data_IF_812827570424
#
_entry.id   IF_812827570424
#
_cell.length_a   1.000
_cell.length_b   1.000
_cell.length_c   1.000
_cell.angle_alpha   90.00
_cell.angle_beta   90.00
_cell.angle_gamma   90.00
#
_symmetry.space_group_name_H-M   'P 1'
#
loop_
_entity.id
_entity.type
_entity.pdbx_description
1 polymer ?
#
# COMPACT_ATOMS: atom_id res chain seq x y z
N UNK A 1 -52.87 -60.95 20.22
CA UNK A 1 -52.65 -59.51 20.05
C UNK A 1 -52.29 -58.80 21.04
N UNK A 2 -50.97 -58.85 21.56
CA UNK A 2 -50.43 -57.32 21.65
C UNK A 2 -50.42 -56.78 22.69
N UNK A 3 -49.46 -56.54 23.39
CA UNK A 3 -49.24 -55.88 24.88
C UNK A 3 -49.46 -54.66 24.64
N UNK A 4 -49.70 -54.17 25.95
CA UNK A 4 -50.11 -52.47 26.17
C UNK A 4 -49.33 -51.67 26.33
N UNK A 5 -49.22 -50.45 25.93
CA UNK A 5 -48.14 -49.36 26.37
C UNK A 5 -47.20 -48.75 27.23
N UNK A 6 -46.30 -48.74 26.42
CA UNK A 6 -45.56 -47.93 27.47
C UNK A 6 -45.58 -46.83 27.26
N UNK A 7 -45.60 -45.89 28.76
CA UNK A 7 -45.76 -44.73 28.92
C UNK A 7 -44.36 -44.47 29.57
N UNK A 8 -42.94 -43.65 28.46
CA UNK A 8 -41.59 -43.48 29.33
C UNK A 8 -42.06 -41.97 28.80
N UNK A 9 -41.98 -41.15 29.80
CA UNK A 9 -42.07 -39.58 29.91
C UNK A 9 -40.56 -39.25 28.88
N UNK A 10 -40.35 -38.62 27.93
CA UNK A 10 -39.56 -38.20 27.47
C UNK A 10 -39.20 -36.79 28.07
N UNK A 11 -38.35 -36.83 29.08
CA UNK A 11 -38.10 -35.04 29.24
C UNK A 11 -37.01 -34.80 28.69
N UNK A 12 -37.53 -34.15 27.50
CA UNK A 12 -36.43 -32.85 26.85
C UNK A 12 -35.84 -31.75 27.95
N UNK A 13 -34.92 -31.94 28.16
CA UNK A 13 -33.69 -31.03 28.67
C UNK A 13 -33.16 -30.13 27.12
N UNK A 14 -34.28 -29.16 27.44
CA UNK A 14 -33.40 -28.08 26.22
C UNK A 14 -32.88 -27.06 26.82
N UNK A 15 -31.17 -27.78 26.54
CA UNK A 15 -29.94 -26.54 26.67
C UNK A 15 -30.22 -25.55 26.06
N UNK A 16 -30.55 -24.56 26.65
CA UNK A 16 -30.91 -23.27 25.41
C UNK A 16 -28.79 -22.59 26.00
N UNK A 17 -28.46 -23.48 24.40
CA UNK A 17 -26.96 -22.78 24.68
C UNK A 17 -27.13 -21.56 24.24
N UNK A 18 -26.68 -20.59 25.39
CA UNK A 18 -26.22 -19.29 24.92
C UNK A 18 -25.19 -18.80 24.10
N UNK A 19 -25.40 -19.07 22.90
CA UNK A 19 -24.51 -18.58 21.76
C UNK A 19 -23.98 -17.48 21.66
N UNK A 20 -22.80 -17.18 22.65
CA UNK A 20 -21.80 -15.88 22.55
C UNK A 20 -22.39 -14.64 21.23
N UNK A 21 -22.86 -14.02 22.02
CA UNK A 21 -23.31 -12.97 21.06
C UNK A 21 -22.43 -12.37 20.07
N UNK A 22 -21.57 -12.45 18.85
CA UNK A 22 -21.06 -12.38 17.85
C UNK A 22 -21.42 -10.83 17.08
N UNK A 23 -21.04 -9.81 16.94
CA UNK A 23 -20.99 -8.88 16.05
C UNK A 23 -20.06 -8.53 14.75
N UNK A 24 -20.67 -8.55 13.64
CA UNK A 24 -19.64 -8.32 12.57
C UNK A 24 -19.77 -6.73 11.89
N UNK A 25 -18.60 -5.99 12.22
CA UNK A 25 -18.47 -4.39 11.89
C UNK A 25 -18.05 -4.86 10.70
N UNK A 26 -18.55 -3.79 9.54
CA UNK A 26 -18.36 -3.17 8.00
C UNK A 26 -17.53 -2.03 8.39
N UNK A 27 -16.16 -1.78 7.44
CA UNK A 27 -15.54 -0.84 7.22
C UNK A 27 -14.65 -0.63 5.88
N UNK A 28 -15.82 0.47 5.05
CA UNK A 28 -15.34 0.59 3.82
C UNK A 28 -14.32 1.90 4.04
N UNK A 29 -13.71 1.08 2.83
CA UNK A 29 -12.98 2.42 2.17
C UNK A 29 -13.04 2.67 0.64
N UNK A 30 -13.55 3.96 0.28
CA UNK A 30 -14.06 3.86 -0.95
C UNK A 30 -12.93 4.81 -1.73
N UNK A 31 -13.15 5.22 -2.86
CA UNK A 31 -12.36 6.03 -3.95
C UNK A 31 -12.53 7.84 -3.60
N UNK A 32 -13.51 7.94 -2.87
CA UNK A 32 -13.68 9.41 -2.67
C UNK A 32 -12.90 9.99 -1.14
N UNK A 33 -12.75 8.83 -0.50
CA UNK A 33 -11.97 8.93 0.75
C UNK A 33 -10.20 9.31 0.63
N UNK A 34 -9.93 8.27 -0.42
CA UNK A 34 -8.41 8.05 -0.68
C UNK A 34 -8.10 9.74 -1.44
N UNK A 35 -9.09 10.15 -1.98
CA UNK A 35 -8.68 11.38 -2.95
C UNK A 35 -9.06 12.72 -2.11
N UNK A 36 -9.57 12.69 -0.86
CA UNK A 36 -9.22 13.55 0.34
C UNK A 36 -8.19 13.48 0.66
N UNK A 37 -8.10 12.09 0.97
CA UNK A 37 -6.62 12.08 1.46
C UNK A 37 -5.29 12.30 0.65
N UNK A 38 -5.43 11.95 -0.44
CA UNK A 38 -4.17 12.38 -1.45
C UNK A 38 -4.25 14.29 -1.24
N UNK A 39 -5.53 14.53 -1.13
CA UNK A 39 -5.78 15.96 -2.01
C UNK A 39 -4.99 16.88 -0.28
N UNK A 40 -5.14 15.88 0.99
CA UNK A 40 -4.54 16.61 2.33
C UNK A 40 -3.04 16.39 2.40
N UNK A 41 -2.59 15.26 1.56
CA UNK A 41 -0.99 15.10 1.55
C UNK A 41 -0.60 16.38 0.53
N UNK A 42 -1.11 16.05 -0.74
CA UNK A 42 -0.15 17.12 -1.65
C UNK A 42 -0.05 18.54 -1.22
N UNK A 43 -1.17 19.05 -0.34
CA UNK A 43 -1.05 20.43 0.35
C UNK A 43 0.53 20.30 0.91
N UNK A 44 1.36 19.34 1.52
CA UNK A 44 1.95 19.60 2.51
C UNK A 44 3.24 19.51 1.76
N UNK A 45 3.24 19.33 0.47
CA UNK A 45 4.71 19.91 -1.15
C UNK A 45 6.22 18.70 -1.00
N UNK A 46 5.44 17.25 -0.18
CA UNK A 46 6.52 16.68 0.35
C UNK A 46 7.58 16.48 -0.95
N UNK A 47 9.00 16.47 -0.37
CA UNK A 47 10.32 16.73 -1.38
C UNK A 47 10.86 15.24 -0.89
N UNK A 48 11.09 14.05 -1.59
CA UNK A 48 11.71 12.77 -0.58
C UNK A 48 12.66 13.15 -1.57
N UNK A 49 14.00 13.23 -0.87
CA UNK A 49 15.05 12.82 -1.75
C UNK A 49 15.54 11.44 -1.93
N UNK A 50 16.07 11.07 -3.12
CA UNK A 50 16.49 10.17 -3.51
C UNK A 50 17.69 9.36 -3.22
N UNK A 51 18.87 10.29 -2.46
CA UNK A 51 19.91 9.81 -1.75
C UNK A 51 20.01 9.86 -0.52
N UNK A 52 19.44 8.76 -0.15
CA UNK A 52 20.29 7.72 1.04
C UNK A 52 21.40 7.94 0.68
N UNK A 53 22.37 8.17 1.67
CA UNK A 53 23.83 8.30 1.09
C UNK A 53 24.41 6.73 1.46
N UNK A 54 24.50 6.10 0.35
CA UNK A 54 24.18 4.68 -0.32
C UNK A 54 23.65 4.43 -1.62
N UNK A 55 24.22 5.39 -2.75
CA UNK A 55 24.48 4.46 -3.69
C UNK A 55 25.26 3.41 -3.08
N UNK A 56 25.05 2.07 -3.08
CA UNK A 56 25.84 1.15 -3.01
C UNK A 56 27.14 1.43 -4.23
N UNK A 57 28.18 1.10 -3.31
CA UNK A 57 29.42 1.05 -4.71
C UNK A 57 29.48 0.19 -5.27
N UNK A 58 28.32 -0.38 -6.08
CA UNK A 58 28.23 -1.25 -7.00
C UNK A 58 29.09 -0.41 -7.73
N UNK A 59 30.84 -0.97 -7.52
CA UNK A 59 31.36 -1.16 -9.04
C UNK A 59 30.81 -1.75 -9.50
N UNK A 60 29.50 -1.99 -10.75
CA UNK A 60 29.24 -2.62 -11.84
C UNK A 60 30.47 -1.61 -12.77
N UNK A 61 31.42 -2.22 -12.81
CA UNK A 61 32.36 -1.84 -13.98
C UNK A 61 31.26 -2.42 -15.13
N UNK A 62 30.77 -1.53 -15.36
CA UNK A 62 30.31 -1.53 -16.91
C UNK A 62 31.35 -1.52 -17.65
N UNK A 63 32.04 -2.88 -18.26
CA UNK A 63 32.95 -2.71 -19.11
C UNK A 63 31.80 -2.67 -20.85
N UNK A 64 32.31 -1.28 -20.75
CA UNK A 64 32.44 -1.08 -22.40
C UNK A 64 33.69 -1.16 -23.23
N UNK A 65 33.35 -2.59 -23.61
CA UNK A 65 34.66 -3.21 -24.55
C UNK A 65 34.62 -2.90 -25.66
N UNK A 66 35.07 -2.01 -25.76
CA UNK A 66 35.20 -1.27 -27.49
C UNK A 66 36.57 -1.77 -27.77
N UNK A 67 37.21 -2.72 -28.73
CA UNK A 67 38.05 -3.56 -29.20
C UNK A 67 38.92 -2.29 -30.01
N UNK A 68 39.50 -1.57 -29.10
CA UNK A 68 40.79 -0.86 -29.53
C UNK A 68 41.31 0.27 -28.38
N UNK A 69 42.22 0.20 -27.39
CA UNK A 69 42.82 0.78 -26.59
C UNK A 69 42.11 0.55 -25.29
N UNK A 70 42.93 -0.32 -24.19
CA UNK A 70 42.28 -0.10 -22.79
C UNK A 70 42.54 0.83 -22.27
N UNK A 71 41.77 1.75 -22.43
CA UNK A 71 41.35 3.33 -21.47
C UNK A 71 39.99 2.74 -20.78
N UNK A 72 40.73 2.60 -19.25
CA UNK A 72 40.06 2.42 -18.19
C UNK A 72 39.04 3.74 -17.94
N UNK A 73 37.98 4.16 -18.60
CA UNK A 73 37.36 4.92 -18.25
C UNK A 73 36.29 4.66 -16.76
N UNK A 74 36.76 4.96 -15.53
CA UNK A 74 35.90 4.85 -14.44
C UNK A 74 34.75 6.09 -14.49
N UNK A 75 33.46 5.60 -14.27
CA UNK A 75 32.10 6.39 -14.45
C UNK A 75 31.90 7.76 -13.00
N UNK A 76 32.96 7.21 -12.00
CA UNK A 76 33.72 8.32 -10.86
C UNK A 76 34.55 9.59 -12.29
N UNK A 77 35.20 9.30 -12.85
CA UNK A 77 36.03 10.18 -14.05
C UNK A 77 35.16 11.21 -14.25
N UNK A 78 33.87 11.12 -14.15
CA UNK A 78 32.76 12.37 -14.90
C UNK A 78 32.16 12.82 -13.81
N UNK A 79 32.29 14.29 -14.13
CA UNK A 79 32.18 15.47 -13.26
C UNK A 79 30.53 15.46 -12.36
N UNK A 80 29.94 14.79 -11.93
CA UNK A 80 28.24 14.65 -11.15
C UNK A 80 28.55 16.12 -10.40
N UNK A 81 26.92 17.09 -11.43
CA UNK A 81 27.00 17.96 -10.45
C UNK A 81 27.11 18.03 -9.38
N UNK A 82 27.82 18.64 -8.27
CA UNK A 82 27.71 18.39 -6.46
C UNK A 82 26.33 19.33 -5.82
N UNK A 83 25.72 20.31 -6.71
CA UNK A 83 24.58 21.08 -6.38
C UNK A 83 23.46 19.98 -6.82
N UNK A 84 23.12 19.53 -7.79
CA UNK A 84 21.73 18.05 -8.28
C UNK A 84 21.28 18.25 -6.77
N UNK A 85 20.14 18.35 -6.77
CA UNK A 85 19.56 17.79 -5.35
C UNK A 85 18.25 16.65 -5.98
N UNK A 86 18.84 15.73 -6.24
CA UNK A 86 18.18 14.73 -6.77
C UNK A 86 16.80 13.95 -5.48
N UNK A 87 15.79 14.42 -6.27
CA UNK A 87 14.76 14.59 -5.31
C UNK A 87 13.55 14.10 -6.35
N UNK A 88 12.37 13.54 -5.85
CA UNK A 88 11.03 13.38 -5.90
C UNK A 88 9.96 13.80 -5.05
N UNK A 89 9.18 14.43 -5.81
CA UNK A 89 7.99 15.19 -5.12
C UNK A 89 6.56 14.45 -5.79
N UNK A 90 5.91 14.10 -5.38
CA UNK A 90 4.75 13.45 -5.44
C UNK A 90 3.85 14.99 -6.14
N UNK A 91 2.62 14.63 -6.73
CA UNK A 91 1.88 15.99 -7.24
C UNK A 91 0.48 15.20 -7.61
N UNK A 92 -0.55 16.11 -7.31
CA UNK A 92 -1.78 15.68 -7.39
C UNK A 92 -2.28 15.58 -9.07
N UNK A 93 -1.69 15.74 -10.00
CA UNK A 93 -1.54 15.88 -10.87
C UNK A 93 -0.56 16.72 -12.18
N UNK A 94 -0.33 15.94 -12.93
CA UNK A 94 0.48 16.83 -14.17
C UNK A 94 0.35 17.04 -15.40
N UNK A 95 -0.07 18.27 -15.68
CA UNK A 95 -0.66 18.69 -17.14
C UNK A 95 -2.25 18.21 -17.28
N UNK A 96 -2.16 17.41 -18.26
CA UNK A 96 -3.48 16.49 -18.93
C UNK A 96 -3.08 15.34 -19.13
N UNK A 97 -2.04 14.91 -18.47
CA UNK A 97 -1.00 13.63 -18.69
C UNK A 97 -1.99 12.43 -17.61
N UNK A 98 -2.30 12.91 -16.37
CA UNK A 98 -3.27 11.93 -15.42
C UNK A 98 -2.83 12.74 -13.49
N UNK A 99 -3.87 12.10 -13.01
CA UNK A 99 -4.32 12.74 -11.86
C UNK A 99 -3.98 10.89 -10.88
N UNK A 100 -2.86 11.59 -9.92
CA UNK A 100 -2.96 10.78 -8.81
C UNK A 100 -4.01 10.03 -8.17
N UNK A 101 -4.69 8.89 -8.33
CA UNK A 101 -5.73 8.22 -7.73
C UNK A 101 -5.59 7.19 -7.45
N UNK A 102 -6.06 6.51 -6.40
CA UNK A 102 -6.42 5.13 -5.73
C UNK A 102 -7.97 4.73 -6.52
N UNK A 103 -8.11 3.49 -7.23
CA UNK A 103 -9.05 3.04 -8.38
C UNK A 103 -8.98 1.40 -7.31
N UNK A 104 -10.35 1.31 -7.52
CA UNK A 104 -10.61 -0.22 -6.86
C UNK A 104 -11.54 -0.87 -8.14
N UNK A 105 -10.58 -2.18 -9.17
CA UNK A 105 -10.99 -2.58 -10.01
C UNK A 105 -10.94 -3.75 -10.37
N UNK A 106 -12.06 -4.98 -10.71
CA UNK A 106 -11.73 -6.06 -11.06
C UNK A 106 -11.03 -7.05 -9.79
N UNK A 107 -11.47 -6.25 -8.22
CA UNK A 107 -11.01 -7.40 -7.28
C UNK A 107 -9.77 -6.75 -7.14
N UNK A 108 -8.74 -5.68 -7.49
CA UNK A 108 -7.55 -4.93 -7.56
C UNK A 108 -8.12 -3.82 -6.84
N UNK A 109 -6.72 -3.40 -6.44
CA UNK A 109 -6.18 -1.56 -6.16
C UNK A 109 -5.22 -1.29 -6.70
N UNK A 110 -5.33 -0.45 -7.42
CA UNK A 110 -4.91 0.22 -8.20
C UNK A 110 -4.85 1.64 -7.61
N UNK A 111 -3.26 2.07 -7.68
CA UNK A 111 -2.83 3.44 -7.64
C UNK A 111 -2.40 4.11 -8.95
N UNK A 112 -2.66 5.59 -9.27
CA UNK A 112 -1.45 6.44 -10.24
C UNK A 112 -1.38 6.87 -9.21
N UNK A 113 0.29 7.69 -10.05
CA UNK A 113 1.06 8.76 -8.93
C UNK A 113 1.17 9.25 -10.41
N UNK A 114 1.48 10.58 -9.93
CA UNK A 114 1.98 11.55 -11.05
C UNK A 114 3.24 12.09 -9.97
N UNK A 115 4.53 12.87 -10.48
CA UNK A 115 5.34 12.75 -9.68
C UNK A 115 6.53 13.67 -10.85
N UNK A 116 7.49 14.24 -9.94
CA UNK A 116 7.97 14.96 -10.43
C UNK A 116 9.55 14.78 -10.02
N UNK A 117 10.77 15.41 -10.55
CA UNK A 117 12.21 15.03 -9.50
C UNK A 117 13.26 15.68 -10.71
N UNK A 118 14.20 15.58 -10.24
CA UNK A 118 15.37 15.94 -10.43
C UNK A 118 16.12 14.39 -9.94
N UNK A 119 17.38 13.93 -10.99
CA UNK A 119 18.78 13.50 -10.67
C UNK A 119 19.53 13.72 -11.59
N UNK A 120 20.90 13.40 -11.07
CA UNK A 120 22.29 13.46 -12.18
C UNK A 120 22.56 12.50 -12.90
N UNK A 121 22.43 12.01 -13.96
CA UNK A 121 22.91 10.77 -14.91
C UNK A 121 24.29 11.05 -15.20
N UNK A 122 25.31 10.26 -15.30
CA UNK A 122 26.48 10.64 -15.77
C UNK A 122 26.09 11.18 -17.24
N UNK A 123 27.34 12.14 -17.61
CA UNK A 123 27.34 12.75 -18.99
C UNK A 123 27.07 13.99 -18.87
N UNK A 124 25.42 14.08 -18.41
CA UNK A 124 24.63 14.86 -19.01
C UNK A 124 24.17 15.96 -17.84
N UNK A 125 24.57 15.85 -16.43
CA UNK A 125 24.41 16.62 -15.73
C UNK A 125 23.12 16.67 -14.89
N UNK A 126 22.63 17.60 -13.95
CA UNK A 126 21.04 17.54 -13.81
C UNK A 126 20.31 17.67 -14.35
N UNK A 127 19.31 16.73 -14.38
CA UNK A 127 18.03 16.78 -15.12
C UNK A 127 16.66 16.52 -14.52
N UNK A 128 15.93 17.56 -14.87
CA UNK A 128 14.55 17.40 -14.47
C UNK A 128 13.67 16.36 -15.04
N UNK A 129 12.68 15.86 -14.20
CA UNK A 129 11.67 14.66 -14.96
C UNK A 129 10.39 15.04 -14.31
N UNK A 130 9.48 14.67 -15.46
CA UNK A 130 8.13 14.41 -14.54
C UNK A 130 7.41 13.04 -15.70
N UNK A 131 6.46 12.55 -14.35
CA UNK A 131 5.70 11.28 -15.39
C UNK A 131 4.18 10.95 -14.52
N UNK A 132 4.29 9.84 -14.75
CA UNK A 132 2.90 9.22 -14.29
C UNK A 132 3.26 7.80 -13.36
N UNK A 133 3.22 7.35 -12.69
CA UNK A 133 3.59 5.98 -11.94
C UNK A 133 2.61 4.99 -11.86
N UNK A 134 2.24 3.79 -12.26
CA UNK A 134 1.14 2.68 -12.10
C UNK A 134 1.55 1.60 -11.12
N UNK A 135 0.97 1.88 -9.83
CA UNK A 135 1.39 0.60 -8.62
C UNK A 135 -0.04 -0.21 -8.39
N UNK A 136 0.52 -1.77 -8.33
CA UNK A 136 -1.08 -2.32 -7.56
C UNK A 136 -0.10 -2.35 -6.52
N UNK A 137 -1.08 -2.64 -5.69
CA UNK A 137 -1.74 -2.49 -4.11
C UNK A 137 -2.08 -3.52 -3.75
N UNK A 138 -1.12 -4.84 -3.56
CA UNK A 138 -1.60 -5.97 -2.81
C UNK A 138 -2.11 -6.03 -1.20
N UNK A 139 -2.99 -6.81 -0.77
CA UNK A 139 -3.35 -6.74 0.14
C UNK A 139 -2.81 -8.04 1.21
N UNK A 140 -2.42 -7.81 2.20
CA UNK A 140 -2.21 -8.92 2.95
C UNK A 140 -2.14 -9.13 4.54
N UNK A 141 -3.55 -10.12 4.67
CA UNK A 141 -3.93 -10.05 6.08
C UNK A 141 -2.92 -11.60 6.92
N UNK A 142 -2.66 -10.90 8.18
CA UNK A 142 -2.35 -11.64 9.07
C UNK A 142 -2.87 -12.14 10.43
N UNK A 143 -3.61 -13.22 10.23
CA UNK A 143 -4.52 -13.80 11.37
C UNK A 143 -4.03 -13.68 13.07
N UNK A 144 -2.52 -14.16 12.54
CA UNK A 144 -1.90 -13.91 14.29
C UNK A 144 -1.88 -13.23 15.04
N UNK A 145 -1.61 -11.71 13.97
CA UNK A 145 -1.50 -10.76 14.69
C UNK A 145 -3.04 -9.86 14.50
N UNK A 146 -3.62 -9.80 13.74
CA UNK A 146 -5.13 -9.57 13.66
C UNK A 146 -4.30 -8.35 12.58
N UNK A 147 -3.97 -8.21 11.94
CA UNK A 147 -3.21 -7.16 10.86
C UNK A 147 -3.89 -6.96 9.11
N UNK A 148 -4.18 -6.60 9.15
CA UNK A 148 -4.39 -6.17 7.57
C UNK A 148 -2.97 -4.90 6.91
N UNK A 149 -2.50 -5.42 6.21
CA UNK A 149 -1.37 -4.42 5.45
C UNK A 149 -1.49 -4.56 3.77
N UNK A 150 -0.82 -3.73 3.38
CA UNK A 150 -0.52 -3.67 1.92
C UNK A 150 1.17 -3.62 1.68
N UNK A 151 1.34 -4.21 0.12
CA UNK A 151 2.36 -4.06 0.05
C UNK A 151 2.24 -3.04 -1.70
N UNK A 152 2.75 -2.25 -1.89
CA UNK A 152 2.67 -1.19 -2.99
C UNK A 152 3.65 -1.79 -3.95
N UNK A 153 3.55 -2.17 -4.87
CA UNK A 153 4.38 -2.94 -6.40
C UNK A 153 4.39 -1.64 -7.56
N UNK A 154 5.12 -1.08 -8.43
CA UNK A 154 5.25 -0.13 -8.99
C UNK A 154 5.32 -1.26 -10.35
N UNK A 155 3.80 -1.34 -11.12
CA UNK A 155 4.14 -1.88 -11.95
C UNK A 155 4.02 -1.03 -13.99
N UNK A 156 4.16 0.06 -13.59
CA UNK A 156 4.69 1.08 -15.19
C UNK A 156 4.98 2.08 -14.29
N UNK A 157 5.81 2.71 -15.54
CA UNK A 157 6.18 3.85 -15.33
C UNK A 157 6.31 4.76 -16.80
N UNK A 158 5.63 6.26 -16.67
CA UNK A 158 5.51 6.63 -18.11
C UNK A 158 6.84 7.91 -18.03
N UNK A 159 7.51 8.41 -18.47
CA UNK A 159 8.20 9.85 -17.87
C UNK A 159 7.43 10.73 -19.10
N UNK A 160 7.63 12.07 -19.42
CA UNK A 160 7.19 12.80 -19.78
C UNK A 160 8.95 13.54 -20.03
N UNK A 161 9.46 13.81 -21.34
CA UNK A 161 10.12 14.70 -21.58
C UNK A 161 11.65 13.79 -21.93
N UNK A 162 12.35 12.50 -21.63
CA UNK A 162 12.90 12.09 -21.51
C UNK A 162 13.74 11.18 -22.84
N UNK A 163 12.53 10.80 -24.07
CA UNK A 163 12.75 10.02 -24.88
C UNK A 163 12.60 8.79 -24.56
N UNK A 164 11.97 8.54 -23.64
CA UNK A 164 11.68 6.98 -23.32
C UNK A 164 12.52 6.32 -22.57
N UNK A 165 14.00 6.71 -22.20
CA UNK A 165 15.43 5.83 -22.18
C UNK A 165 15.49 6.15 -20.42
N UNK A 166 15.15 7.21 -19.72
CA UNK A 166 15.39 7.24 -18.23
C UNK A 166 13.95 6.54 -17.40
N UNK A 167 12.92 6.24 -18.34
CA UNK A 167 12.02 5.07 -17.09
C UNK A 167 12.01 4.27 -16.64
N UNK A 168 13.09 2.65 -16.73
CA UNK A 168 13.69 1.95 -16.18
C UNK A 168 14.21 2.31 -14.72
N UNK A 169 15.03 3.27 -15.10
CA UNK A 169 16.33 3.69 -13.73
C UNK A 169 15.30 4.45 -12.88
N UNK A 170 14.54 5.51 -13.32
CA UNK A 170 13.22 6.29 -12.23
C UNK A 170 12.40 5.11 -11.38
N UNK A 171 11.95 4.13 -12.53
CA UNK A 171 11.14 2.86 -11.38
C UNK A 171 11.58 2.16 -10.77
N UNK A 172 13.13 1.39 -10.72
CA UNK A 172 14.05 0.84 -9.81
C UNK A 172 13.90 1.79 -8.57
N UNK A 173 14.28 3.19 -8.73
CA UNK A 173 14.42 4.14 -7.81
C UNK A 173 13.64 3.99 -6.93
N UNK A 174 12.48 4.42 -7.58
CA UNK A 174 10.72 4.61 -7.32
C UNK A 174 10.35 3.18 -6.20
N UNK A 175 10.72 2.18 -6.89
CA UNK A 175 10.31 0.87 -6.09
C UNK A 175 11.40 0.71 -4.90
N UNK A 176 12.10 0.50 -5.13
CA UNK A 176 13.64 0.55 -3.98
C UNK A 176 13.48 1.55 -2.61
N UNK A 177 12.82 2.76 -3.06
CA UNK A 177 12.45 3.77 -2.05
C UNK A 177 10.85 3.30 -1.36
N UNK A 178 9.80 2.82 -2.44
CA UNK A 178 8.70 2.22 -1.83
C UNK A 178 8.53 0.80 -0.92
N UNK A 179 9.99 -0.17 -1.03
CA UNK A 179 10.21 -0.98 -1.05
C UNK A 179 10.99 -0.70 1.13
N UNK A 180 11.90 0.09 0.95
CA UNK A 180 12.58 0.56 1.99
C UNK A 180 11.57 1.50 2.83
N UNK A 181 10.77 1.79 2.60
CA UNK A 181 9.98 3.16 3.26
C UNK A 181 8.21 3.15 3.37
N UNK A 182 8.06 2.73 2.59
CA UNK A 182 6.72 2.56 2.56
C UNK A 182 5.95 1.29 2.85
N UNK A 183 6.88 0.55 2.53
CA UNK A 183 6.27 -1.02 2.22
C UNK A 183 6.47 -1.64 3.91
N UNK A 184 5.63 -2.47 4.73
CA UNK A 184 4.48 -2.57 4.51
C UNK A 184 3.39 -1.38 5.23
N UNK A 185 2.82 -1.04 4.56
CA UNK A 185 1.27 -0.16 5.04
C UNK A 185 0.45 -0.46 5.89
N UNK A 186 0.60 -0.41 6.91
CA UNK A 186 -0.66 -0.82 7.99
C UNK A 186 -2.05 0.09 7.43
N UNK A 187 -3.00 -1.11 7.04
CA UNK A 187 -4.63 -0.31 7.16
C UNK A 187 -5.46 -0.57 7.72
N UNK A 188 -5.57 -2.05 8.84
CA UNK A 188 -6.21 -1.69 10.38
C UNK A 188 -5.40 -2.77 10.69
N UNK A 189 -5.44 -2.06 11.96
CA UNK A 189 -4.80 -3.18 13.10
C UNK A 189 -5.71 -3.18 13.99
N UNK A 190 -6.80 -4.26 14.13
CA UNK A 190 -7.98 -4.64 14.99
C UNK A 190 -7.50 -4.88 16.73
N UNK A 191 -6.40 -4.88 16.94
CA UNK A 191 -5.47 -5.00 18.01
C UNK A 191 -5.81 -3.46 19.13
N UNK A 192 -6.05 -2.49 18.51
CA UNK A 192 -5.99 -1.37 18.44
C UNK A 192 -7.43 -0.49 18.11
N UNK A 193 -8.37 -1.24 17.87
CA UNK A 193 -9.47 -0.74 18.09
C UNK A 193 -10.34 -1.09 19.37
N UNK A 194 -10.64 -0.20 20.00
CA UNK A 194 -11.40 -0.36 21.45
C UNK A 194 -12.66 0.38 21.11
N UNK A 195 -14.08 -0.25 21.06
CA UNK A 195 -15.39 0.03 21.10
C UNK A 195 -15.75 0.30 22.25
N UNK A 196 -16.39 1.26 22.87
CA UNK A 196 -17.16 1.00 23.93
C UNK A 196 -18.54 1.30 23.56
N UNK A 197 -19.32 0.60 23.71
CA UNK A 197 -20.54 0.40 23.44
C UNK A 197 -21.94 1.22 24.87
N UNK A 198 -22.50 1.94 24.48
CA UNK A 198 -23.44 2.35 25.30
C UNK A 198 -25.08 1.15 25.22
N UNK A 199 -24.68 0.43 26.51
CA UNK A 199 -26.25 -0.18 26.14
C UNK A 199 -27.38 0.10 26.83
N UNK A 200 -28.50 0.42 27.18
CA UNK A 200 -29.59 0.72 27.69
C UNK A 200 -30.11 0.65 28.75
N UNK A 201 -28.56 -0.10 30.26
CA UNK A 201 -29.06 -0.19 31.32
C UNK A 201 -27.37 -0.07 31.70
N UNK A 202 -26.95 0.96 31.59
CA UNK A 202 -25.64 1.26 32.00
C UNK A 202 -24.13 0.48 32.08
N UNK A 203 -24.49 -0.75 32.02
CA UNK A 203 -22.62 -1.62 31.93
C UNK A 203 -22.31 -1.08 30.58
N UNK A 204 -20.49 -1.15 30.71
CA UNK A 204 -19.81 -1.12 29.46
C UNK A 204 -20.11 -2.41 28.97
N UNK A 205 -20.31 -2.35 27.69
CA UNK A 205 -20.01 -3.71 26.90
C UNK A 205 -18.40 -3.40 26.30
N UNK A 206 -17.02 -4.04 26.37
CA UNK A 206 -16.00 -4.46 25.66
C UNK A 206 -16.22 -5.21 24.68
N UNK A 207 -16.18 -4.64 23.32
CA UNK A 207 -16.34 -5.77 22.06
C UNK A 207 -14.68 -5.75 21.62
N UNK A 208 -14.16 -7.33 21.40
CA UNK A 208 -13.49 -7.66 21.08
C UNK A 208 -12.90 -8.35 19.99
N UNK A 209 -12.22 -7.77 19.05
CA UNK A 209 -11.78 -8.65 17.69
C UNK A 209 -11.38 -10.03 17.79
N UNK A 210 -12.06 -10.97 16.84
CA UNK A 210 -11.64 -12.10 16.79
C UNK A 210 -11.47 -12.51 15.48
N UNK A 211 -11.80 -11.76 14.26
CA UNK A 211 -11.19 -12.60 13.06
C UNK A 211 -11.50 -11.09 12.31
N UNK A 212 -11.35 -11.10 11.36
CA UNK A 212 -11.23 -10.10 9.83
C UNK A 212 -11.15 -10.91 8.65
N UNK A 213 -11.78 -10.75 7.64
CA UNK A 213 -11.94 -11.09 6.53
C UNK A 213 -12.07 -8.86 5.86
N UNK A 214 -11.61 -9.49 4.14
CA UNK A 214 -11.59 -8.31 3.54
C UNK A 214 -12.21 -8.59 1.76
N UNK A 215 -12.66 -7.69 1.17
CA UNK A 215 -12.97 -7.81 0.13
C UNK A 215 -12.93 -6.37 -0.88
N UNK A 216 -12.13 -6.53 -2.20
CA UNK A 216 -12.32 -5.12 -3.19
C UNK A 216 -13.48 -5.75 -3.85
N UNK A 217 -14.58 -4.43 -4.18
CA UNK A 217 -15.82 -4.29 -4.66
C UNK A 217 -14.92 -3.57 -5.68
N UNK A 218 -15.96 -2.60 -6.59
CA UNK A 218 -16.02 -1.97 -7.66
C UNK A 218 -16.06 -0.73 -6.54
N UNK A 219 -15.26 0.25 -6.92
CA UNK A 219 -15.32 1.37 -6.31
C UNK A 219 -14.89 1.50 -4.69
N UNK A 220 -14.56 0.76 -3.96
CA UNK A 220 -13.78 0.18 -2.68
C UNK A 220 -13.10 -0.78 -1.99
N UNK A 221 -12.97 -0.64 -0.77
CA UNK A 221 -11.93 -1.87 -0.17
C UNK A 221 -13.58 -1.82 1.31
N UNK A 222 -13.93 -3.30 1.05
CA UNK A 222 -14.66 -3.27 2.32
C UNK A 222 -13.85 -5.01 2.89
N UNK A 223 -13.90 -4.22 4.65
CA UNK A 223 -13.50 -5.18 5.61
C UNK A 223 -13.84 -5.29 6.82
N UNK A 224 -14.27 -6.57 6.84
CA UNK A 224 -15.32 -7.07 7.51
C UNK A 224 -14.83 -7.53 9.10
N UNK A 225 -15.06 -7.17 10.24
CA UNK A 225 -14.45 -7.53 11.53
C UNK A 225 -15.14 -8.42 12.40
N UNK A 226 -15.24 -9.43 12.68
CA UNK A 226 -15.81 -10.40 13.59
C UNK A 226 -15.41 -10.01 14.79
N UNK A 227 -16.61 -9.51 15.54
CA UNK A 227 -16.38 -9.38 17.30
C UNK A 227 -17.06 -10.17 17.52
N UNK A 228 -16.76 -10.65 19.49
CA UNK A 228 -17.10 -10.82 20.25
C UNK A 228 -17.31 -9.81 21.38
N UNK A 229 -18.39 -9.84 22.05
CA UNK A 229 -19.10 -9.39 23.24
C UNK A 229 -17.85 -9.79 24.50
N UNK A 230 -17.30 -8.81 25.34
CA UNK A 230 -16.69 -9.77 26.62
C UNK A 230 -17.67 -9.55 27.74
#
# INVERSE_FOLDING_TARGET
>A
MRKNVLLAVILTLISVQVRGQNAEILITFNEAFFDSLLDAVFKQNIEIPLADRGYPNETTNTLLNTSAAKTFIRVSDFPSDPQCRESIRLQRQINNEGKSAVRFRNGKILSTVAFTGSYNPPLIGCVDFAGIADALIELIYSPENQILSAQIRVINVNLSGSGGMGGTIIARLLQGFIDKKVNPIVILDTRRLSFVFPVQNGREVRIKPISMRYEVAEGALNVFVRCAFD
#
